data_IF_016048489096
#
_entry.id   IF_016048489096
#
_cell.length_a   1.000
_cell.length_b   1.000
_cell.length_c   1.000
_cell.angle_alpha   90.00
_cell.angle_beta   90.00
_cell.angle_gamma   90.00
#
_symmetry.space_group_name_H-M   'P 1'
#
loop_
_entity.id
_entity.type
_entity.pdbx_description
1 polymer ?
#
# COMPACT_ATOMS: atom_id res chain seq x y z
N UNK A 1 -6.53 2.61 0.64
CA UNK A 1 -6.06 2.62 2.07
C UNK A 1 -6.49 3.91 2.43
N UNK A 2 -6.52 4.09 3.83
CA UNK A 2 -7.23 5.66 4.09
C UNK A 2 -6.40 5.54 5.69
N UNK A 3 -5.82 6.69 6.29
CA UNK A 3 -5.87 6.68 7.55
C UNK A 3 -6.55 8.21 7.63
N UNK A 4 -6.02 8.96 8.81
CA UNK A 4 -6.84 10.05 9.82
C UNK A 4 -6.09 11.26 8.81
N UNK A 5 -5.03 10.93 7.75
CA UNK A 5 -4.38 12.08 7.15
C UNK A 5 -5.06 12.27 5.85
N UNK A 6 -5.45 10.99 5.33
CA UNK A 6 -6.49 10.81 4.30
C UNK A 6 -6.58 9.42 3.47
N UNK A 7 -7.28 9.52 2.34
CA UNK A 7 -7.08 8.60 1.13
C UNK A 7 -5.43 8.67 0.46
N UNK A 8 -4.51 7.05 0.06
CA UNK A 8 -3.86 7.09 -0.51
C UNK A 8 -4.27 5.90 -1.17
N UNK A 9 -3.29 5.53 -2.30
CA UNK A 9 -3.11 3.96 -3.36
C UNK A 9 -1.84 3.49 -3.03
N UNK A 10 -2.00 2.01 -2.57
CA UNK A 10 -0.87 1.35 -2.51
C UNK A 10 -1.09 0.23 -3.79
N UNK A 11 0.40 0.06 -4.64
CA UNK A 11 -0.03 -0.04 -5.97
C UNK A 11 1.14 -1.71 -5.63
N UNK A 12 1.18 -3.16 -5.71
CA UNK A 12 1.62 -4.08 -5.98
C UNK A 12 1.91 -4.46 -7.53
N UNK A 13 2.90 -4.79 -8.04
CA UNK A 13 3.15 -4.85 -9.43
C UNK A 13 4.11 -6.45 -9.95
N UNK A 14 3.76 -7.27 -10.70
CA UNK A 14 4.37 -8.43 -10.88
C UNK A 14 4.36 -9.40 -9.56
N UNK A 15 5.32 -9.69 -9.01
CA UNK A 15 5.81 -10.45 -7.91
C UNK A 15 5.34 -9.58 -6.58
N UNK A 16 5.02 -8.26 -6.73
CA UNK A 16 4.95 -7.45 -5.16
C UNK A 16 3.49 -7.45 -5.17
N UNK A 17 3.03 -8.09 -6.34
CA UNK A 17 1.30 -8.12 -6.07
C UNK A 17 0.77 -9.17 -4.94
N UNK A 18 1.98 -10.18 -5.16
CA UNK A 18 1.42 -10.98 -3.79
C UNK A 18 1.37 -10.82 -2.75
N UNK A 19 2.33 -9.83 -2.33
CA UNK A 19 2.11 -9.11 -1.19
C UNK A 19 0.48 -8.24 -0.08
N UNK A 20 0.03 -8.56 -1.66
CA UNK A 20 -1.33 -7.67 -1.06
C UNK A 20 -2.61 -8.81 -1.07
N UNK A 21 -2.01 -10.30 -1.43
CA UNK A 21 -3.10 -11.37 -1.55
C UNK A 21 -3.40 -11.67 0.12
N UNK A 22 -4.66 -12.06 0.29
CA UNK A 22 -5.16 -12.37 1.46
C UNK A 22 -5.92 -11.17 2.68
N UNK A 23 -5.81 -9.82 1.81
CA UNK A 23 -6.38 -8.58 2.36
C UNK A 23 -7.65 -9.03 1.85
N UNK A 24 -8.13 -8.30 2.79
CA UNK A 24 -9.67 -8.18 3.15
C UNK A 24 -10.08 -6.50 3.58
N UNK A 25 -11.25 -5.81 2.51
CA UNK A 25 -11.64 -4.85 3.02
C UNK A 25 -11.81 -4.53 4.52
N UNK A 26 -11.71 -3.40 5.03
CA UNK A 26 -11.93 -3.29 6.83
C UNK A 26 -10.84 -3.63 7.67
N UNK A 27 -9.77 -4.41 6.79
CA UNK A 27 -8.75 -4.49 7.93
C UNK A 27 -7.48 -3.40 8.10
N UNK A 28 -6.75 -3.48 9.43
CA UNK A 28 -6.29 -2.54 9.43
C UNK A 28 -4.62 -3.30 9.26
N UNK A 29 -4.07 -2.11 8.32
CA UNK A 29 -2.60 -2.26 8.01
C UNK A 29 -1.37 -1.75 8.12
N UNK A 30 -0.24 -2.42 8.61
CA UNK A 30 0.77 -0.96 8.21
C UNK A 30 1.39 -1.91 7.31
N UNK A 31 2.22 -1.29 6.18
CA UNK A 31 3.04 -1.16 4.96
C UNK A 31 4.09 -0.35 5.34
N UNK A 32 5.36 -1.39 5.06
CA UNK A 32 6.79 -0.56 5.01
C UNK A 32 7.32 -0.45 3.84
N UNK A 33 8.50 -0.20 3.81
CA UNK A 33 9.35 -0.06 2.97
C UNK A 33 8.57 0.36 1.41
N UNK A 34 8.10 1.38 1.10
CA UNK A 34 7.46 1.46 -0.15
C UNK A 34 7.89 3.11 -0.32
N UNK A 35 7.50 3.10 -1.96
CA UNK A 35 8.33 4.58 -2.84
C UNK A 35 7.10 5.01 -3.19
N UNK A 36 6.99 6.39 -2.52
CA UNK A 36 5.86 7.33 -3.21
C UNK A 36 6.38 8.25 -4.04
N UNK A 37 5.50 8.44 -5.05
CA UNK A 37 5.08 9.32 -6.23
C UNK A 37 3.96 10.01 -6.78
N UNK A 38 4.47 11.14 -7.15
CA UNK A 38 2.89 11.62 -7.36
C UNK A 38 2.54 10.60 -8.51
N UNK A 39 0.67 10.46 -8.70
CA UNK A 39 0.25 9.98 -9.42
C UNK A 39 -0.66 11.03 -10.38
N UNK A 40 -2.00 10.17 -10.84
CA UNK A 40 -2.89 11.21 -11.88
C UNK A 40 -3.07 12.48 -10.58
N UNK A 41 -3.42 13.45 -11.06
CA UNK A 41 -4.15 15.21 -10.52
C UNK A 41 -3.27 15.40 -9.54
N UNK A 42 -1.57 15.10 -9.41
CA UNK A 42 -0.91 14.79 -7.85
C UNK A 42 -1.14 14.35 -7.10
N UNK A 43 -2.06 13.08 -6.83
CA UNK A 43 -2.26 12.42 -5.86
C UNK A 43 -1.14 11.80 -5.39
N UNK A 44 -0.54 11.67 -4.04
CA UNK A 44 0.62 10.33 -3.81
C UNK A 44 0.03 8.92 -3.94
N UNK A 45 0.96 8.11 -4.41
CA UNK A 45 0.85 7.01 -4.94
C UNK A 45 2.13 6.28 -4.16
N UNK A 46 1.73 5.26 -3.64
CA UNK A 46 2.64 4.31 -2.90
C UNK A 46 2.97 2.87 -3.51
N UNK A 47 4.01 2.36 -3.91
CA UNK A 47 4.68 1.70 -4.86
C UNK A 47 5.18 0.09 -4.01
N UNK A 48 4.56 -0.57 -3.69
CA UNK A 48 5.50 -2.03 -3.24
C UNK A 48 7.21 -2.20 -3.96
N UNK A 49 7.40 -2.46 -2.92
CA UNK A 49 9.40 -2.77 -3.70
C UNK A 49 9.22 -3.73 -3.59
N UNK A 50 10.68 -5.08 -3.60
CA UNK A 50 11.08 -6.19 -3.60
C UNK A 50 11.30 -6.50 -1.90
N UNK A 51 11.29 -5.15 -1.36
CA UNK A 51 11.63 -5.48 0.25
C UNK A 51 10.20 -4.85 1.57
N UNK A 52 9.14 -4.36 -0.04
CA UNK A 52 8.15 -4.24 1.21
C UNK A 52 7.63 -5.10 2.10
N UNK A 53 6.80 -4.71 3.43
CA UNK A 53 6.43 -5.89 4.27
C UNK A 53 5.06 -4.92 4.71
N UNK A 54 4.00 -6.09 4.79
CA UNK A 54 2.63 -5.89 4.77
C UNK A 54 2.18 -6.57 6.29
N UNK A 55 1.34 -6.08 6.79
CA UNK A 55 0.94 -6.72 8.63
C UNK A 55 -0.02 -6.18 9.04
N UNK A 56 -0.84 -7.29 9.31
CA UNK A 56 -2.47 -6.87 9.40
C UNK A 56 -2.06 -6.22 11.11
N UNK A 57 -2.75 -5.24 12.12
CA UNK A 57 -2.87 -5.13 12.47
C UNK A 57 -4.25 -5.59 13.44
N UNK A 58 -3.94 -5.59 14.98
CA UNK A 58 -5.28 -6.42 15.63
C UNK A 58 -6.13 -5.18 15.79
#
# INVERSE_FOLDING_TARGET
VEDDSGQIWIKGWRNQAVLLDGLSVGEIISVTTVNAKAGLEGRTELFLTPFSTIVKKN
#
